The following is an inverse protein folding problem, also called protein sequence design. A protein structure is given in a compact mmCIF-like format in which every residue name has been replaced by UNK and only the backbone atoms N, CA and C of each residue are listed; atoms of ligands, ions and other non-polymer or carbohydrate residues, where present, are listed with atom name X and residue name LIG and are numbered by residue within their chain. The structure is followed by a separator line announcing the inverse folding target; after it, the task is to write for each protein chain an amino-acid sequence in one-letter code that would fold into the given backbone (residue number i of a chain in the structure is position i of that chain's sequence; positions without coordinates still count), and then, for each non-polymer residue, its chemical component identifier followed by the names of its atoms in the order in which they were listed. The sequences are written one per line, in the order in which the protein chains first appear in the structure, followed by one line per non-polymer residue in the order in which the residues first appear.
data_IF_516029849915
#
_entry.id   IF_516029849915
#
_cell.length_a   1.000
_cell.length_b   1.000
_cell.length_c   1.000
_cell.angle_alpha   90.00
_cell.angle_beta   90.00
_cell.angle_gamma   90.00
#
_symmetry.space_group_name_H-M   'P 1'
#
loop_
_entity.id
_entity.type
_entity.pdbx_description
1 polymer ?
#
# COMPACT_ATOMS: atom_id res chain seq x y z
N UNK A 1 -4.37 44.44 2.72
CA UNK A 1 -4.57 44.04 3.38
C UNK A 1 -5.56 42.31 2.56
N UNK A 2 -4.69 41.12 2.64
CA UNK A 2 -5.26 39.72 2.47
C UNK A 2 -7.13 39.75 3.11
N UNK A 3 -7.87 39.48 1.92
CA UNK A 3 -9.19 39.27 2.42
C UNK A 3 -8.78 37.53 2.23
N UNK A 4 -9.03 37.07 3.51
CA UNK A 4 -9.07 35.90 3.94
C UNK A 4 -9.94 34.93 3.23
N UNK A 5 -9.61 34.38 1.90
CA UNK A 5 -10.14 33.15 1.31
C UNK A 5 -10.70 32.02 2.13
N UNK A 6 -12.35 32.51 2.55
CA UNK A 6 -12.79 31.37 3.08
C UNK A 6 -13.06 30.30 2.45
N UNK A 7 -12.47 28.97 2.12
CA UNK A 7 -12.49 28.50 1.23
C UNK A 7 -13.41 26.96 1.99
N UNK A 8 -14.33 27.36 1.53
CA UNK A 8 -16.02 26.49 2.17
C UNK A 8 -15.28 25.16 1.92
N UNK A 9 -15.01 24.04 3.03
CA UNK A 9 -14.27 22.57 2.75
C UNK A 9 -15.65 21.69 2.66
N UNK A 10 -17.32 22.16 2.44
CA UNK A 10 -18.16 21.43 2.54
C UNK A 10 -18.23 20.40 1.23
N UNK A 11 -17.43 20.45 0.45
CA UNK A 11 -17.65 19.43 -0.72
C UNK A 11 -17.31 17.73 -0.67
N UNK A 12 -16.44 17.13 0.40
CA UNK A 12 -16.93 15.55 0.52
C UNK A 12 -17.04 14.36 1.21
N UNK A 13 -18.42 14.98 2.02
CA UNK A 13 -18.90 14.33 2.78
C UNK A 13 -20.05 12.86 2.39
N UNK A 14 -19.44 12.98 0.94
CA UNK A 14 -20.87 11.54 0.25
C UNK A 14 -19.74 11.26 -0.33
N UNK A 15 -18.19 11.35 -0.80
CA UNK A 15 -17.39 9.86 -1.43
C UNK A 15 -17.68 8.53 -0.60
N UNK A 16 -17.92 7.82 -1.32
CA UNK A 16 -18.17 6.33 -0.57
C UNK A 16 -16.46 6.05 0.11
N UNK A 17 -16.49 5.57 1.20
CA UNK A 17 -15.56 5.37 2.21
C UNK A 17 -15.28 3.82 1.03
N UNK A 18 -14.50 3.03 0.53
CA UNK A 18 -14.08 1.91 0.16
C UNK A 18 -13.68 1.15 1.26
N UNK A 19 -14.26 0.12 1.39
CA UNK A 19 -13.70 -0.84 2.67
C UNK A 19 -12.84 -1.87 1.75
N UNK A 20 -11.31 -1.52 2.63
CA UNK A 20 -10.29 -2.76 1.86
C UNK A 20 -10.40 -3.66 3.01
N UNK A 21 -9.97 -4.56 2.31
CA UNK A 21 -10.19 -5.96 3.18
C UNK A 21 -8.38 -6.24 3.26
N UNK A 22 -7.94 -6.79 4.07
CA UNK A 22 -6.59 -7.29 4.51
C UNK A 22 -6.64 -8.79 3.09
N UNK A 23 -5.54 -8.69 2.88
CA UNK A 23 -4.61 -9.56 1.80
C UNK A 23 -4.07 -10.72 1.75
N UNK A 24 -4.32 -11.98 2.39
CA UNK A 24 -3.46 -12.28 3.07
C UNK A 24 -2.27 -13.20 1.81
N UNK A 25 -0.95 -13.38 1.85
CA UNK A 25 -0.28 -13.87 0.80
C UNK A 25 -0.52 -15.22 0.41
N UNK A 26 -0.71 -15.57 -0.45
CA UNK A 26 -0.81 -17.09 -1.42
C UNK A 26 0.61 -17.54 -2.44
N UNK A 27 0.99 -18.38 -1.85
CA UNK A 27 2.06 -19.11 -2.91
C UNK A 27 1.38 -19.79 -3.71
N UNK A 28 0.28 -20.08 -3.80
CA UNK A 28 -0.38 -20.80 -5.31
C UNK A 28 -1.01 -20.00 -6.37
N UNK A 29 -0.79 -18.69 -6.11
CA UNK A 29 -1.48 -16.99 -6.84
C UNK A 29 -0.10 -16.90 -7.65
N UNK A 30 0.95 -16.69 -6.09
CA UNK A 30 2.35 -16.25 -6.71
C UNK A 30 3.26 -16.88 -7.84
N UNK A 31 2.73 -15.84 -8.96
CA UNK A 31 3.70 -15.96 -10.58
C UNK A 31 5.20 -15.76 -10.15
N UNK A 32 5.43 -16.53 -11.39
CA UNK A 32 7.19 -16.60 -11.11
C UNK A 32 8.02 -15.69 -10.63
N UNK A 33 7.92 -14.45 -11.08
CA UNK A 33 8.52 -13.23 -10.32
C UNK A 33 8.16 -12.81 -9.21
N UNK A 34 7.07 -13.39 -8.45
CA UNK A 34 6.28 -13.57 -6.89
C UNK A 34 7.41 -13.82 -6.29
N UNK A 35 8.05 -15.31 -6.67
CA UNK A 35 8.79 -16.25 -6.57
C UNK A 35 10.16 -15.77 -6.29
N UNK A 36 10.54 -15.37 -7.53
CA UNK A 36 12.04 -15.00 -7.64
C UNK A 36 12.31 -13.73 -6.68
N UNK A 37 11.66 -12.76 -6.70
CA UNK A 37 11.70 -11.46 -5.23
C UNK A 37 11.51 -12.34 -4.12
N UNK A 38 11.01 -12.97 -3.26
CA UNK A 38 10.92 -13.95 -2.47
C UNK A 38 12.33 -14.58 -2.13
N UNK A 39 12.89 -15.49 -3.24
CA UNK A 39 14.07 -15.75 -2.88
C UNK A 39 15.24 -15.04 -2.27
N UNK A 40 14.73 -13.78 -3.51
CA UNK A 40 16.28 -12.72 -3.34
C UNK A 40 15.69 -12.15 -1.90
N UNK A 41 14.65 -11.37 -1.56
CA UNK A 41 14.45 -10.90 -0.24
C UNK A 41 15.08 -12.14 0.75
N UNK A 42 15.00 -13.42 0.70
CA UNK A 42 15.58 -14.20 1.91
C UNK A 42 16.81 -14.07 1.84
N UNK A 43 17.58 -14.05 1.11
CA UNK A 43 19.43 -14.27 0.87
C UNK A 43 19.60 -12.88 1.32
N UNK A 44 18.98 -11.46 1.11
CA UNK A 44 19.33 -10.41 1.57
C UNK A 44 19.26 -10.32 2.98
N UNK A 45 18.28 -11.28 3.72
CA UNK A 45 17.96 -11.14 5.33
C UNK A 45 19.25 -12.36 5.73
N UNK A 46 19.19 -13.10 4.93
CA UNK A 46 20.66 -14.16 5.24
C UNK A 46 21.65 -13.39 5.43
N UNK A 47 21.89 -12.57 4.64
CA UNK A 47 22.96 -11.38 4.18
C UNK A 47 23.37 -10.59 5.82
N UNK A 48 22.07 -9.84 5.79
CA UNK A 48 21.55 -8.85 6.95
C UNK A 48 22.30 -9.38 8.08
N UNK A 49 21.76 -10.57 8.22
CA UNK A 49 21.74 -11.25 9.72
C UNK A 49 23.55 -11.84 9.91
N UNK A 50 24.60 -11.80 9.10
CA UNK A 50 25.88 -12.37 9.22
C UNK A 50 26.85 -11.04 9.43
#
# INVERSE_FOLDING_TARGET
MADSKHRNQNGNKDLPLGKSEDVEFSRDLADRDDLEAMQRAEEADRRAER
#
